data_IF_353027560606
#
_entry.id   IF_353027560606
#
_cell.length_a   1.000
_cell.length_b   1.000
_cell.length_c   1.000
_cell.angle_alpha   90.00
_cell.angle_beta   90.00
_cell.angle_gamma   90.00
#
_symmetry.space_group_name_H-M   'P 1'
#
loop_
_entity.id
_entity.type
_entity.pdbx_description
1 polymer ?
#
# COMPACT_ATOMS: atom_id res chain seq x y z
N UNK A 1 14.74 15.09 -55.93
CA UNK A 1 14.96 14.84 -54.71
C UNK A 1 13.82 14.76 -53.63
N UNK A 2 13.29 13.67 -53.27
CA UNK A 2 12.23 14.00 -52.08
C UNK A 2 12.92 14.03 -50.93
N UNK A 3 12.72 14.91 -50.23
CA UNK A 3 13.57 15.36 -49.07
C UNK A 3 12.21 14.49 -47.95
N UNK A 4 11.96 13.03 -47.57
CA UNK A 4 10.74 12.69 -46.10
C UNK A 4 11.01 13.14 -45.39
N UNK A 5 11.22 14.17 -44.64
CA UNK A 5 10.87 14.55 -43.20
C UNK A 5 9.90 13.63 -42.46
N UNK A 6 10.23 12.79 -42.45
CA UNK A 6 9.73 11.55 -41.05
C UNK A 6 9.63 12.73 -39.74
N UNK A 7 8.73 13.59 -39.65
CA UNK A 7 8.05 14.23 -38.89
C UNK A 7 7.82 13.15 -37.70
N UNK A 8 8.60 12.50 -36.52
CA UNK A 8 8.68 12.07 -35.81
C UNK A 8 8.00 12.80 -34.55
N UNK A 9 6.78 12.42 -34.67
CA UNK A 9 6.09 13.61 -33.83
C UNK A 9 6.35 12.39 -32.76
N UNK A 10 6.88 13.24 -31.63
CA UNK A 10 7.30 12.70 -30.61
C UNK A 10 5.79 13.35 -29.37
N UNK A 11 5.05 12.65 -29.99
CA UNK A 11 3.84 13.16 -28.58
C UNK A 11 4.06 12.65 -27.31
N UNK A 12 4.86 13.99 -26.56
CA UNK A 12 4.78 14.06 -25.28
C UNK A 12 3.34 14.14 -24.68
N UNK A 13 2.66 13.67 -24.82
CA UNK A 13 1.41 13.02 -24.25
C UNK A 13 2.09 12.93 -22.99
N UNK A 14 1.66 14.26 -22.02
CA UNK A 14 1.71 14.14 -20.35
C UNK A 14 1.34 12.47 -20.37
N UNK A 15 2.28 11.82 -19.88
CA UNK A 15 1.82 10.18 -18.91
C UNK A 15 0.76 10.93 -18.05
N UNK A 16 -0.31 10.88 -18.01
CA UNK A 16 -1.20 11.24 -16.67
C UNK A 16 -0.95 9.94 -16.61
N UNK A 17 -0.07 9.56 -15.45
CA UNK A 17 -0.32 8.50 -14.48
C UNK A 17 -1.93 7.90 -14.03
N UNK A 18 -2.45 6.79 -14.72
CA UNK A 18 -3.42 6.28 -14.40
C UNK A 18 -3.60 5.90 -13.02
N UNK A 19 -4.00 6.43 -11.49
CA UNK A 19 -3.95 5.78 -10.41
C UNK A 19 -4.86 4.34 -10.74
N UNK A 20 -3.97 3.37 -10.39
CA UNK A 20 -5.25 1.82 -10.62
C UNK A 20 -5.27 1.49 -8.89
N UNK A 21 -6.42 0.53 -8.91
CA UNK A 21 -7.08 0.14 -8.25
C UNK A 21 -6.16 -1.84 -7.71
N UNK A 22 -5.35 -2.18 -7.09
CA UNK A 22 -4.94 -3.48 -7.00
C UNK A 22 -6.13 -3.95 -5.77
N UNK A 23 -6.87 -5.43 -6.29
CA UNK A 23 -7.84 -6.08 -5.39
C UNK A 23 -6.84 -7.23 -4.93
N UNK A 24 -7.05 -7.02 -3.13
CA UNK A 24 -7.16 -8.45 -2.21
C UNK A 24 -8.03 -8.66 -1.72
N UNK A 25 -8.18 -10.20 -1.85
CA UNK A 25 -7.06 -11.01 -2.47
C UNK A 25 -7.54 -11.81 -3.57
N UNK A 26 -8.41 -10.62 -4.64
CA UNK A 26 -8.52 -11.05 -5.66
C UNK A 26 -7.70 -11.28 -6.86
N UNK A 27 -7.32 -9.91 -7.08
CA UNK A 27 -6.01 -10.19 -8.39
C UNK A 27 -4.30 -10.33 -7.46
N UNK A 28 -4.55 -9.94 -6.28
CA UNK A 28 -3.17 -10.36 -5.24
C UNK A 28 -3.49 -11.11 -4.08
N UNK A 29 -2.96 -12.52 -3.57
CA UNK A 29 -3.07 -13.00 -2.86
C UNK A 29 -2.88 -12.73 -1.32
N UNK A 30 -1.98 -11.44 -1.54
CA UNK A 30 -1.44 -10.47 -0.10
C UNK A 30 -1.34 -9.07 -0.36
N UNK A 31 -1.76 -8.61 0.75
CA UNK A 31 -1.62 -7.22 1.17
C UNK A 31 0.07 -6.78 0.27
N UNK A 32 0.95 -7.61 1.02
CA UNK A 32 2.25 -7.57 0.70
C UNK A 32 2.59 -6.86 -0.54
N UNK A 33 1.96 -8.07 -1.48
CA UNK A 33 1.78 -8.89 -3.07
C UNK A 33 1.32 -7.47 -3.85
N UNK A 34 -0.03 -7.00 -3.14
CA UNK A 34 -0.58 -5.65 -3.99
C UNK A 34 0.79 -4.15 -3.81
N UNK A 35 1.16 -4.18 -2.72
CA UNK A 35 1.73 -3.25 -2.53
C UNK A 35 3.39 -2.85 -3.60
N UNK A 36 4.03 -4.51 -3.26
CA UNK A 36 5.08 -4.85 -4.07
C UNK A 36 4.49 -3.93 -5.99
N UNK A 37 3.62 -4.60 -6.21
CA UNK A 37 3.06 -4.67 -7.35
C UNK A 37 2.85 -2.57 -7.73
N UNK A 38 2.03 -1.99 -6.93
CA UNK A 38 1.43 -0.61 -7.01
C UNK A 38 3.05 0.11 -7.43
N UNK A 39 2.52 1.01 -7.58
CA UNK A 39 3.02 2.27 -7.99
C UNK A 39 2.59 3.55 -7.22
N UNK A 40 3.04 4.53 -6.92
CA UNK A 40 2.67 5.68 -6.36
C UNK A 40 1.30 6.03 -6.98
N UNK A 41 0.17 6.87 -6.03
CA UNK A 41 -1.00 7.21 -6.42
C UNK A 41 -2.02 6.13 -6.65
N UNK A 42 -1.33 4.58 -6.59
CA UNK A 42 -2.34 3.80 -6.44
C UNK A 42 -3.26 3.25 -5.48
N UNK A 43 -3.79 2.54 -5.68
CA UNK A 43 -4.63 2.09 -4.36
C UNK A 43 -4.70 0.44 -3.94
N UNK A 44 -4.64 0.00 -3.17
CA UNK A 44 -4.64 -1.34 -2.73
C UNK A 44 -5.85 -1.65 -1.83
N UNK A 45 -7.07 -2.15 -2.64
CA UNK A 45 -8.57 -2.17 -2.01
C UNK A 45 -8.63 -3.73 -1.27
N UNK A 46 -8.57 -3.83 -0.29
CA UNK A 46 -9.03 -5.19 0.61
C UNK A 46 -10.33 -5.62 1.13
N UNK A 47 -10.41 -6.70 1.05
CA UNK A 47 -11.59 -7.45 1.20
C UNK A 47 -11.56 -7.86 2.49
N UNK A 48 -12.70 -8.08 3.37
CA UNK A 48 -13.09 -8.41 4.45
C UNK A 48 -12.58 -9.94 4.36
N UNK A 49 -11.61 -9.99 5.59
CA UNK A 49 -10.66 -10.81 6.02
C UNK A 49 -9.50 -11.07 7.11
N UNK A 50 -9.06 -12.38 7.12
CA UNK A 50 -7.90 -12.68 8.21
C UNK A 50 -6.80 -12.56 7.28
N UNK A 51 -5.51 -11.27 7.84
CA UNK A 51 -4.19 -11.48 6.88
C UNK A 51 -3.27 -11.57 7.90
N UNK A 52 -2.73 -12.19 7.70
CA UNK A 52 -1.43 -12.38 8.60
C UNK A 52 -0.50 -12.24 7.96
N UNK A 53 0.44 -10.97 8.52
CA UNK A 53 1.03 -10.52 7.46
C UNK A 53 1.53 -9.16 8.40
N UNK A 54 3.09 -9.14 8.12
CA UNK A 54 3.74 -7.48 8.38
C UNK A 54 4.20 -6.84 6.89
N UNK A 55 3.33 -5.87 6.94
CA UNK A 55 3.28 -4.99 5.40
C UNK A 55 4.12 -3.98 5.78
N UNK A 56 5.17 -3.09 4.44
CA UNK A 56 5.92 -2.64 4.60
C UNK A 56 5.94 -1.55 3.43
N UNK A 57 5.08 -0.45 3.47
CA UNK A 57 5.19 0.30 2.15
C UNK A 57 6.38 0.64 1.39
N UNK A 58 7.29 -0.02 1.77
CA UNK A 58 8.52 0.22 0.72
C UNK A 58 8.81 1.52 0.04
N UNK A 59 8.50 2.60 0.88
CA UNK A 59 9.09 3.82 -0.06
C UNK A 59 7.39 4.70 -0.56
N UNK A 60 6.67 3.96 -0.67
CA UNK A 60 5.24 4.29 -2.02
C UNK A 60 4.74 4.69 -1.21
N UNK A 61 3.86 5.99 -1.62
CA UNK A 61 3.05 6.89 -1.72
C UNK A 61 1.46 6.23 -2.34
N UNK A 62 0.95 5.26 -1.21
CA UNK A 62 0.18 4.49 -2.10
C UNK A 62 -0.73 4.61 -1.17
N UNK A 63 -2.64 4.20 -0.95
CA UNK A 63 -3.35 4.08 -0.58
C UNK A 63 -3.73 2.71 -0.52
N UNK A 64 -3.82 2.36 1.09
CA UNK A 64 -3.90 0.73 1.33
C UNK A 64 -5.49 0.75 2.01
N UNK A 65 -6.14 0.46 1.85
CA UNK A 65 -8.04 0.55 2.24
C UNK A 65 -8.68 -0.81 2.23
N UNK A 66 -9.27 -1.08 3.41
CA UNK A 66 -10.54 -2.05 2.81
C UNK A 66 -11.88 -1.81 2.65
N UNK A 67 -12.42 -2.26 2.31
CA UNK A 67 -13.60 -1.76 1.49
C UNK A 67 -14.79 -1.15 1.92
N UNK A 68 -14.08 -0.60 3.68
CA UNK A 68 -14.86 0.14 4.25
C UNK A 68 -14.82 1.76 3.19
N UNK A 69 -14.11 2.17 2.85
CA UNK A 69 -14.11 3.18 1.63
C UNK A 69 -15.23 3.04 0.87
N UNK A 70 -15.75 2.19 0.52
CA UNK A 70 -16.41 2.08 -0.91
C UNK A 70 -17.76 1.36 -0.43
N UNK A 71 -18.32 1.41 0.75
CA UNK A 71 -19.28 0.38 1.43
C UNK A 71 -20.04 1.98 2.12
N UNK A 72 -19.17 2.50 2.80
CA UNK A 72 -19.16 3.25 4.30
C UNK A 72 -19.53 2.55 5.56
N UNK A 73 -19.48 1.08 5.63
CA UNK A 73 -19.62 0.54 6.76
C UNK A 73 -18.58 0.18 7.39
N UNK A 74 -19.06 0.80 8.90
CA UNK A 74 -17.94 0.67 9.94
C UNK A 74 -17.69 -0.37 10.41
N UNK A 75 -18.59 -1.89 10.00
CA UNK A 75 -18.22 -2.95 10.18
C UNK A 75 -17.26 -3.48 9.59
N UNK A 76 -17.01 -2.98 8.48
CA UNK A 76 -15.85 -3.65 7.84
C UNK A 76 -14.16 -3.26 8.25
N UNK A 77 -14.16 -2.42 9.05
CA UNK A 77 -13.32 -1.82 9.68
C UNK A 77 -12.88 -2.78 10.81
N UNK A 78 -13.70 -3.84 11.47
CA UNK A 78 -13.48 -5.07 12.24
C UNK A 78 -13.57 -6.38 11.34
N UNK A 79 -14.08 -6.43 10.71
CA UNK A 79 -13.92 -7.66 9.36
C UNK A 79 -12.50 -7.39 8.61
N UNK A 80 -11.99 -6.64 8.75
CA UNK A 80 -10.90 -6.75 8.01
C UNK A 80 -9.20 -6.30 8.62
N UNK A 81 -8.91 -7.55 8.83
CA UNK A 81 -8.05 -7.58 10.02
C UNK A 81 -6.56 -8.00 9.94
N UNK A 82 -5.36 -7.31 9.77
CA UNK A 82 -4.42 -7.88 9.79
C UNK A 82 -3.34 -8.42 10.90
N UNK A 83 -3.17 -9.24 11.03
CA UNK A 83 -2.10 -9.75 12.51
C UNK A 83 -0.82 -10.12 11.80
N UNK A 84 -0.19 -9.09 12.63
CA UNK A 84 1.24 -9.57 13.03
C UNK A 84 1.91 -10.55 13.72
N UNK A 85 1.23 -11.52 14.13
CA UNK A 85 1.44 -13.12 14.76
C UNK A 85 2.75 -12.65 15.40
N UNK A 86 2.48 -11.24 15.88
CA UNK A 86 3.74 -11.14 17.22
C UNK A 86 5.23 -11.56 16.75
N UNK A 87 5.55 -10.94 15.44
CA UNK A 87 6.41 -10.97 14.68
C UNK A 87 6.98 -9.41 14.12
N UNK A 88 7.71 -8.35 15.27
CA UNK A 88 7.45 -6.83 14.66
C UNK A 88 6.23 -6.39 14.95
N UNK A 89 6.54 -4.90 13.97
CA UNK A 89 5.28 -3.80 13.63
C UNK A 89 4.66 -4.84 12.71
N UNK A 90 3.00 -4.52 12.77
CA UNK A 90 2.25 -4.47 12.04
C UNK A 90 2.39 -4.12 10.38
N UNK A 91 2.57 -2.46 10.82
CA UNK A 91 2.71 -1.54 9.40
C UNK A 91 4.42 -1.40 9.99
N UNK A 92 4.87 -1.37 8.58
CA UNK A 92 5.92 -0.30 8.61
C UNK A 92 5.79 0.66 7.36
N UNK A 93 6.22 1.89 7.86
CA UNK A 93 6.46 3.23 6.94
C UNK A 93 7.90 3.69 7.49
N UNK A 94 8.36 3.26 6.83
CA UNK A 94 10.20 3.53 7.70
C UNK A 94 11.43 4.05 6.13
N UNK A 95 10.23 4.03 4.66
CA UNK A 95 11.23 4.25 3.92
C UNK A 95 11.48 5.56 3.21
N UNK A 96 11.19 6.28 3.65
CA UNK A 96 10.62 8.00 3.01
C UNK A 96 8.96 8.01 2.75
N UNK A 97 7.84 7.30 2.90
CA UNK A 97 6.91 7.56 2.45
C UNK A 97 6.93 9.07 2.53
N UNK A 98 5.99 10.04 2.13
CA UNK A 98 5.16 10.60 2.36
C UNK A 98 4.14 11.19 3.39
N UNK A 99 3.09 12.25 3.50
CA UNK A 99 2.14 11.92 3.93
C UNK A 99 1.01 11.53 2.75
N UNK A 100 1.15 11.26 1.79
CA UNK A 100 0.42 10.18 0.90
C UNK A 100 0.31 8.86 0.84
N UNK A 101 0.50 8.69 1.64
CA UNK A 101 0.95 6.98 2.22
C UNK A 101 0.02 6.90 3.40
N UNK A 102 -1.10 6.28 3.54
CA UNK A 102 -2.70 6.06 4.06
C UNK A 102 -2.92 4.61 4.23
N UNK A 103 -2.83 4.31 5.30
CA UNK A 103 -3.67 3.12 5.75
C UNK A 103 -4.60 3.28 6.18
N UNK A 104 -6.03 2.87 5.96
CA UNK A 104 -7.16 2.98 6.54
C UNK A 104 -8.04 1.65 6.53
N UNK A 105 -9.03 1.64 7.49
CA UNK A 105 -10.10 0.50 7.22
C UNK A 105 -9.51 -0.52 7.95
N UNK A 106 -9.06 -1.07 8.95
CA UNK A 106 -8.35 -1.84 9.40
C UNK A 106 -8.49 -2.06 10.71
N UNK A 107 -8.52 -3.46 11.46
CA UNK A 107 -8.22 -3.69 12.36
C UNK A 107 -6.93 -4.35 12.72
N UNK A 108 -6.03 -3.52 13.51
CA UNK A 108 -4.22 -3.68 13.12
C UNK A 108 -4.36 -4.69 14.72
N UNK A 109 -3.56 -5.94 14.70
CA UNK A 109 -3.35 -7.13 16.12
C UNK A 109 -1.98 -7.27 15.76
N UNK A 110 -2.10 -8.00 17.11
CA UNK A 110 -0.55 -8.63 17.89
C UNK A 110 0.65 -8.44 17.14
N UNK A 111 0.93 -7.27 16.50
CA UNK A 111 2.08 -6.21 16.47
C UNK A 111 2.84 -6.58 17.73
N UNK A 112 4.37 -6.54 17.69
CA UNK A 112 5.40 -7.14 18.78
C UNK A 112 6.18 -5.63 18.11
N UNK A 113 6.20 -4.52 18.24
CA UNK A 113 7.02 -3.29 18.03
C UNK A 113 8.46 -3.67 18.38
N UNK A 114 9.73 -3.70 17.42
CA UNK A 114 10.77 -3.33 17.91
C UNK A 114 10.99 -2.20 18.15
N UNK A 115 10.67 -1.86 19.50
CA UNK A 115 11.61 -1.01 20.16
C UNK A 115 13.18 -1.12 19.88
N UNK A 116 13.37 -0.23 18.62
CA UNK A 116 14.83 0.26 18.98
C UNK A 116 14.54 1.21 20.19
N UNK A 117 14.74 0.61 21.30
CA UNK A 117 15.46 2.05 22.26
C UNK A 117 16.38 2.43 22.15
N UNK A 118 15.94 3.92 21.18
CA UNK A 118 17.36 4.90 20.87
C UNK A 118 18.57 5.23 22.22
N UNK A 119 17.89 4.18 23.03
CA UNK A 119 18.64 4.70 24.61
C UNK A 119 19.40 3.34 25.02
N UNK A 120 19.40 2.64 24.41
CA UNK A 120 19.87 1.34 24.84
C UNK A 120 21.51 1.60 25.48
N UNK A 121 21.91 3.05 26.40
CA UNK A 121 22.61 3.22 27.37
C UNK A 121 22.26 2.51 28.46
N UNK A 122 21.13 1.76 28.73
CA UNK A 122 20.99 0.91 30.19
C UNK A 122 20.77 1.99 31.94
N UNK A 123 20.21 3.15 31.39
CA UNK A 123 19.83 3.86 32.42
C UNK A 123 17.94 4.09 32.53
#
# INVERSE_FOLDING_TARGET
MKIIITLLLLNLFPIVGYSATLTVPEQYSSIQSAINASADQDTVLVSPGFYQENISFNGKDIVVTSTYIVEQDSLMIGSTIIDGNNNGSVVLFNNGESQSAVLQGFTLQDGNGNYADPDENGT
#
